data_IF_557588803052
#
_entry.id   IF_557588803052
#
_cell.length_a   1.000
_cell.length_b   1.000
_cell.length_c   1.000
_cell.angle_alpha   90.00
_cell.angle_beta   90.00
_cell.angle_gamma   90.00
#
_symmetry.space_group_name_H-M   'P 1'
#
loop_
_entity.id
_entity.type
_entity.pdbx_description
1 polymer ?
#
# COMPACT_ATOMS: atom_id res chain seq x y z
N UNK A 1 9.26 4.97 -8.55
CA UNK A 1 8.23 3.55 -9.33
C UNK A 1 9.69 2.50 -9.97
N UNK A 2 9.58 1.45 -9.86
CA UNK A 2 10.61 0.47 -10.55
C UNK A 2 10.14 -0.10 -11.76
N UNK A 3 10.87 -0.27 -13.04
CA UNK A 3 10.40 -1.07 -14.24
C UNK A 3 9.44 -2.09 -14.22
N UNK A 4 9.69 -2.93 -12.78
CA UNK A 4 8.58 -3.54 -12.45
C UNK A 4 7.42 -3.49 -11.88
N UNK A 5 7.05 -2.67 -11.25
CA UNK A 5 5.89 -2.42 -10.85
C UNK A 5 5.13 -1.44 -11.74
N UNK A 6 5.58 -0.90 -12.85
CA UNK A 6 5.00 -0.39 -14.00
C UNK A 6 4.53 -2.02 -15.06
N UNK A 7 5.30 -2.65 -14.94
CA UNK A 7 5.02 -4.08 -15.29
C UNK A 7 4.03 -4.51 -15.09
N UNK A 8 3.50 -4.56 -13.77
CA UNK A 8 2.76 -5.58 -13.18
C UNK A 8 1.10 -4.74 -13.60
N UNK A 9 1.23 -2.81 -13.15
CA UNK A 9 0.59 -1.94 -13.32
C UNK A 9 -0.22 -2.32 -14.83
N UNK A 10 0.42 -2.55 -16.02
CA UNK A 10 -0.15 -2.67 -17.35
C UNK A 10 -0.95 -3.80 -17.48
N UNK A 11 0.04 -4.82 -16.56
CA UNK A 11 -0.98 -6.63 -16.92
C UNK A 11 -1.85 -7.04 -16.43
N UNK A 12 -2.32 -5.79 -15.02
CA UNK A 12 -3.64 -5.76 -14.39
C UNK A 12 -4.07 -5.06 -15.24
N UNK A 13 -3.97 -4.31 -15.70
CA UNK A 13 -5.05 -3.44 -16.68
C UNK A 13 -5.44 -4.30 -17.94
N UNK A 14 -4.51 -4.65 -18.23
CA UNK A 14 -4.60 -6.00 -19.79
C UNK A 14 -5.75 -6.84 -19.08
N UNK A 15 -5.29 -7.77 -18.44
CA UNK A 15 -6.25 -8.51 -17.42
C UNK A 15 -7.62 -8.29 -17.52
N UNK A 16 -7.80 -7.66 -16.31
CA UNK A 16 -9.05 -7.16 -15.85
C UNK A 16 -9.79 -6.20 -17.00
N UNK A 17 -9.43 -5.60 -17.54
CA UNK A 17 -10.41 -4.69 -18.88
C UNK A 17 -10.55 -5.16 -20.22
N UNK A 18 -9.10 -5.99 -20.57
CA UNK A 18 -9.42 -6.44 -22.16
C UNK A 18 -9.74 -8.26 -22.21
N UNK A 19 -9.02 -8.63 -21.13
CA UNK A 19 -9.60 -10.15 -21.07
C UNK A 19 -11.03 -10.21 -20.33
N UNK A 20 -10.88 -9.58 -19.29
CA UNK A 20 -12.14 -10.14 -18.34
C UNK A 20 -13.19 -8.69 -18.56
N UNK A 21 -13.18 -7.59 -19.29
CA UNK A 21 -14.11 -6.46 -19.23
C UNK A 21 -14.80 -6.54 -18.30
N UNK A 22 -14.64 -6.78 -17.20
CA UNK A 22 -15.27 -6.05 -15.46
C UNK A 22 -15.23 -5.10 -15.38
N UNK A 23 -14.13 -3.81 -15.90
CA UNK A 23 -14.41 -2.34 -15.46
C UNK A 23 -13.85 -1.55 -17.37
N UNK A 24 -14.60 -0.52 -17.02
CA UNK A 24 -14.35 0.46 -17.91
C UNK A 24 -12.69 0.42 -18.16
N UNK A 25 -12.15 0.95 -19.63
CA UNK A 25 -10.62 1.00 -20.24
C UNK A 25 -10.47 2.47 -19.63
N UNK A 26 -10.77 3.29 -19.20
CA UNK A 26 -10.83 4.87 -19.33
C UNK A 26 -11.44 5.02 -17.98
N UNK A 27 -11.06 5.92 -16.82
CA UNK A 27 -11.85 6.80 -15.50
C UNK A 27 -12.75 7.70 -16.05
N UNK A 28 -13.84 7.80 -15.39
CA UNK A 28 -14.91 8.16 -15.75
C UNK A 28 -14.61 9.84 -16.04
N UNK A 29 -14.54 10.12 -17.11
CA UNK A 29 -14.46 12.20 -16.86
C UNK A 29 -15.94 12.60 -16.52
N UNK A 30 -15.70 13.87 -16.13
CA UNK A 30 -17.07 14.81 -15.38
C UNK A 30 -17.99 14.69 -16.05
N UNK A 31 -18.21 14.50 -17.24
CA UNK A 31 -19.18 14.89 -18.11
C UNK A 31 -19.91 13.38 -17.91
N UNK A 32 -18.93 12.13 -18.18
CA UNK A 32 -19.42 11.05 -17.96
C UNK A 32 -20.16 10.79 -16.21
N UNK A 33 -19.58 11.03 -15.89
CA UNK A 33 -20.33 11.13 -14.30
C UNK A 33 -21.66 11.75 -13.97
N UNK A 34 -22.09 12.64 -15.05
CA UNK A 34 -23.15 13.74 -15.15
C UNK A 34 -24.38 12.59 -15.79
N UNK A 35 -23.86 12.12 -16.90
CA UNK A 35 -24.55 11.32 -17.71
C UNK A 35 -25.21 9.98 -17.40
N UNK A 36 -23.90 9.03 -16.88
CA UNK A 36 -24.24 7.31 -16.71
C UNK A 36 -24.35 7.67 -15.54
N UNK A 37 -24.19 8.55 -14.32
CA UNK A 37 -24.50 8.44 -12.87
C UNK A 37 -23.41 8.19 -11.85
N UNK A 38 -23.28 8.35 -10.75
CA UNK A 38 -22.76 8.11 -9.59
C UNK A 38 -21.61 6.84 -9.42
N UNK A 39 -22.87 6.13 -9.67
CA UNK A 39 -22.10 4.07 -9.50
C UNK A 39 -21.31 3.73 -10.70
N UNK A 40 -21.40 4.32 -11.80
CA UNK A 40 -20.40 3.96 -12.99
C UNK A 40 -19.28 5.04 -12.68
N UNK A 41 -19.06 6.43 -12.29
CA UNK A 41 -18.25 6.96 -11.81
C UNK A 41 -17.06 6.00 -10.92
N UNK A 42 -18.05 5.59 -9.87
CA UNK A 42 -16.85 4.94 -8.50
C UNK A 42 -16.49 3.76 -9.29
N UNK A 43 -17.35 2.65 -10.47
CA UNK A 43 -16.85 1.56 -10.65
C UNK A 43 -15.25 1.40 -11.92
N UNK A 44 -15.39 3.14 -12.47
CA UNK A 44 -14.00 3.40 -12.96
C UNK A 44 -12.91 3.45 -12.58
N UNK A 45 -13.20 4.17 -11.06
CA UNK A 45 -11.95 4.42 -10.75
C UNK A 45 -11.79 2.87 -9.53
N UNK A 46 -12.34 1.98 -9.29
CA UNK A 46 -12.16 1.04 -8.67
C UNK A 46 -10.84 0.18 -8.69
N UNK A 47 -10.63 0.17 -9.98
CA UNK A 47 -9.53 -1.09 -10.44
C UNK A 47 -8.24 -0.10 -10.26
N UNK A 48 -7.92 1.00 -10.73
CA UNK A 48 -7.30 1.58 -10.70
C UNK A 48 -6.49 2.00 -8.60
N UNK A 49 -7.41 2.30 -8.48
CA UNK A 49 -7.18 2.35 -6.88
C UNK A 49 -6.93 1.08 -6.37
N UNK A 50 -7.30 -0.20 -6.59
CA UNK A 50 -6.82 -1.43 -6.09
C UNK A 50 -5.45 -1.64 -6.19
N UNK A 51 -5.00 -1.57 -8.25
CA UNK A 51 -4.38 -1.79 -8.74
C UNK A 51 -2.89 -0.90 -7.71
N UNK A 52 -2.87 0.69 -7.34
CA UNK A 52 -2.22 1.32 -6.20
C UNK A 52 -2.33 0.84 -5.25
N UNK A 53 -3.07 1.00 -4.77
CA UNK A 53 -2.94 0.51 -3.16
C UNK A 53 -2.09 -0.79 -3.07
N UNK A 54 -2.76 -2.19 -3.59
CA UNK A 54 -1.93 -3.09 -3.46
C UNK A 54 -0.55 -3.14 -4.46
N UNK A 55 0.19 -2.65 -5.26
CA UNK A 55 1.27 -2.03 -5.43
C UNK A 55 2.12 -1.81 -4.62
N UNK A 56 1.63 -0.43 -3.80
CA UNK A 56 2.27 0.12 -2.90
C UNK A 56 2.21 -0.76 -1.85
N UNK A 57 1.35 -1.17 -1.65
CA UNK A 57 1.30 -2.12 -0.50
C UNK A 57 1.97 -4.12 -0.22
N UNK A 58 2.97 -3.94 -1.69
CA UNK A 58 3.79 -4.80 -1.28
C UNK A 58 5.52 -4.48 -1.60
N UNK A 59 5.41 -2.75 -1.74
CA UNK A 59 6.41 -2.19 -1.04
C UNK A 59 6.43 -2.65 0.35
N UNK A 60 5.85 -1.91 1.09
CA UNK A 60 6.13 -1.89 2.44
C UNK A 60 5.96 -3.13 3.35
N UNK A 61 5.03 -4.09 2.61
CA UNK A 61 5.56 -5.65 3.17
C UNK A 61 7.00 -5.90 2.67
N UNK A 62 7.75 -5.35 1.79
CA UNK A 62 8.96 -6.26 1.71
C UNK A 62 9.88 -5.39 2.04
N UNK A 63 9.63 -3.98 2.85
CA UNK A 63 9.88 -2.99 3.42
C UNK A 63 10.21 -3.89 5.40
N UNK A 64 9.04 -4.43 5.36
CA UNK A 64 8.96 -5.00 6.80
C UNK A 64 9.25 -6.64 7.22
N UNK A 65 9.49 -6.90 6.03
CA UNK A 65 10.33 -8.17 5.66
C UNK A 65 11.30 -8.23 5.79
N UNK A 66 12.08 -7.19 5.26
CA UNK A 66 13.75 -6.58 5.05
C UNK A 66 13.87 -6.68 6.97
N UNK A 67 13.46 -5.64 7.23
CA UNK A 67 13.41 -5.34 9.16
C UNK A 67 13.35 -6.26 9.76
N UNK A 68 12.61 -7.39 9.42
CA UNK A 68 12.33 -8.24 10.77
C UNK A 68 13.32 -9.87 10.30
N UNK A 69 14.02 -9.80 8.93
CA UNK A 69 15.13 -10.28 8.83
C UNK A 69 16.43 -9.84 9.63
N UNK A 70 16.54 -8.45 9.84
CA UNK A 70 17.68 -7.81 10.37
C UNK A 70 17.66 -7.88 12.05
N UNK A 71 15.98 -8.37 12.68
CA UNK A 71 15.94 -8.36 13.70
C UNK A 71 16.51 -9.88 14.31
N UNK A 72 16.28 -10.81 13.38
CA UNK A 72 16.47 -12.14 13.57
C UNK A 72 17.89 -11.70 13.93
N UNK A 73 19.12 -11.44 13.91
CA UNK A 73 20.55 -11.13 14.03
C UNK A 73 20.89 -10.49 15.14
N UNK A 74 19.41 -9.48 15.59
CA UNK A 74 19.62 -8.73 17.21
C UNK A 74 20.19 -9.93 18.35
N UNK A 75 21.22 -9.30 19.20
CA UNK A 75 21.14 -9.99 20.38
C UNK A 75 19.88 -10.23 21.61
N UNK A 76 19.03 -9.73 21.10
CA UNK A 76 17.81 -9.92 22.32
C UNK A 76 17.28 -11.44 21.20
N UNK A 77 17.07 -11.42 20.45
CA UNK A 77 16.80 -12.27 19.87
C UNK A 77 17.39 -14.05 20.04
N UNK A 78 18.96 -13.85 20.09
CA UNK A 78 19.80 -15.07 20.45
C UNK A 78 19.00 -15.18 22.05
N UNK A 79 19.24 -13.84 22.80
CA UNK A 79 18.58 -14.05 24.37
C UNK A 79 17.30 -14.67 24.16
N UNK A 80 16.34 -13.99 23.78
CA UNK A 80 15.09 -14.93 23.82
C UNK A 80 15.39 -16.42 23.75
N UNK A 81 15.89 -16.96 22.16
CA UNK A 81 16.04 -18.52 21.91
C UNK A 81 16.92 -19.23 23.30
N UNK A 82 18.05 -18.77 23.76
CA UNK A 82 18.62 -18.84 25.02
C UNK A 82 17.45 -19.46 26.00
N UNK A 83 16.39 -18.59 26.32
CA UNK A 83 15.22 -18.83 27.17
C UNK A 83 14.50 -20.02 27.09
N UNK A 84 14.65 -20.35 25.68
CA UNK A 84 13.71 -21.70 25.38
C UNK A 84 12.75 -21.17 24.64
N UNK A 85 12.56 -19.93 24.63
CA UNK A 85 10.81 -19.81 22.92
C UNK A 85 11.76 -20.37 21.53
N UNK A 86 10.73 -21.17 21.45
CA UNK A 86 10.73 -21.36 20.19
C UNK A 86 11.05 -20.02 18.47
N UNK A 87 11.30 -20.28 17.39
CA UNK A 87 11.64 -19.24 17.10
C UNK A 87 10.73 -19.11 16.54
N UNK A 88 9.50 -19.00 16.58
CA UNK A 88 8.01 -18.46 15.64
C UNK A 88 7.07 -17.55 17.12
N UNK A 89 7.77 -18.11 18.44
CA UNK A 89 7.57 -17.23 19.58
C UNK A 89 8.27 -15.73 19.40
N UNK A 90 9.68 -16.10 19.69
CA UNK A 90 10.16 -15.16 19.11
C UNK A 90 9.69 -14.33 18.31
N UNK A 91 9.54 -14.61 16.92
CA UNK A 91 9.42 -13.67 16.00
C UNK A 91 7.77 -13.19 16.04
N UNK A 92 6.80 -13.36 16.54
CA UNK A 92 5.49 -12.84 16.79
C UNK A 92 5.30 -12.20 18.34
N UNK A 93 5.86 -12.38 19.16
CA UNK A 93 6.17 -11.71 20.31
C UNK A 93 7.57 -10.31 20.56
N UNK A 94 8.39 -10.78 19.73
CA UNK A 94 9.40 -9.94 20.18
C UNK A 94 10.29 -9.25 18.64
N UNK A 95 10.30 -9.86 17.84
CA UNK A 95 11.02 -9.54 16.50
C UNK A 95 9.83 -8.25 15.73
N UNK A 96 8.34 -8.92 15.53
CA UNK A 96 7.48 -8.42 14.45
C UNK A 96 7.09 -7.07 15.18
N UNK A 97 7.21 -6.96 16.93
CA UNK A 97 6.85 -5.53 17.35
C UNK A 97 8.14 -4.92 16.96
N UNK A 98 9.03 -5.28 17.29
CA UNK A 98 10.52 -4.37 17.39
C UNK A 98 10.48 -3.55 15.91
N UNK A 99 10.19 -4.81 14.84
CA UNK A 99 10.10 -4.57 13.08
C UNK A 99 9.34 -3.41 12.88
N UNK A 100 8.23 -3.46 13.42
CA UNK A 100 7.75 -2.29 13.24
C UNK A 100 7.85 -0.64 14.36
N UNK A 101 8.47 -0.20 15.26
CA UNK A 101 8.52 0.52 15.72
C UNK A 101 9.29 1.60 14.65
N UNK A 102 10.43 1.23 13.57
CA UNK A 102 10.43 2.13 12.91
C UNK A 102 9.80 3.13 11.49
N UNK A 103 8.43 1.48 11.69
CA UNK A 103 7.38 2.44 10.59
C UNK A 103 6.40 3.15 11.08
N UNK A 104 6.17 3.18 12.79
CA UNK A 104 4.94 3.90 12.91
C UNK A 104 5.72 5.31 12.74
N UNK A 105 6.09 5.34 13.25
CA UNK A 105 6.32 7.28 12.58
C UNK A 105 6.21 7.72 11.23
N UNK A 106 6.19 6.79 10.45
CA UNK A 106 6.27 6.96 8.80
C UNK A 106 4.87 7.10 8.34
N UNK A 107 4.20 6.11 8.95
CA UNK A 107 2.74 5.99 8.96
C UNK A 107 1.96 7.53 9.23
N UNK A 108 2.67 7.83 10.53
CA UNK A 108 1.97 9.17 11.22
C UNK A 108 2.65 10.39 10.36
N UNK A 109 3.55 10.29 9.70
CA UNK A 109 3.93 11.44 8.97
C UNK A 109 3.28 11.29 7.29
N UNK A 110 2.92 10.01 6.93
CA UNK A 110 1.82 9.80 6.01
C UNK A 110 0.56 10.31 5.77
N UNK A 111 0.65 10.27 7.13
CA UNK A 111 -1.29 10.69 7.34
C UNK A 111 -1.33 12.29 7.74
N UNK A 112 -0.47 12.93 8.18
CA UNK A 112 -0.15 14.07 8.33
C UNK A 112 -0.22 14.86 7.15
N UNK A 113 0.93 14.53 6.05
CA UNK A 113 1.13 14.84 4.89
C UNK A 113 -0.29 14.97 3.72
N UNK A 114 -1.21 13.55 4.27
CA UNK A 114 -2.56 13.44 3.46
C UNK A 114 -3.66 14.95 3.73
N UNK A 115 -3.76 14.94 4.98
CA UNK A 115 -4.22 15.77 5.56
C UNK A 115 -3.84 17.18 4.84
N UNK A 116 -2.47 17.55 5.14
CA UNK A 116 -2.04 19.21 4.72
C UNK A 116 -1.78 19.04 3.33
N UNK A 117 -1.75 18.04 2.36
CA UNK A 117 -1.79 17.97 0.90
C UNK A 117 -3.09 18.49 0.64
N UNK A 118 -4.03 17.51 0.92
CA UNK A 118 -5.71 18.23 0.88
C UNK A 118 -6.11 19.27 0.87
N UNK A 119 -5.12 20.07 2.25
CA UNK A 119 -5.88 21.54 2.31
C UNK A 119 -5.12 22.28 1.48
N UNK A 120 -3.88 22.01 1.10
CA UNK A 120 -2.94 23.39 0.09
C UNK A 120 -3.89 23.20 -1.11
N UNK A 121 -4.50 21.90 -1.61
CA UNK A 121 -5.02 21.65 -3.15
C UNK A 121 -6.21 22.74 -2.89
N UNK A 122 -6.91 23.02 -2.04
CA UNK A 122 -8.30 23.33 -1.75
C UNK A 122 -7.64 25.15 -1.66
N UNK A 123 -6.66 25.39 -0.76
CA UNK A 123 -6.64 26.91 -1.01
C UNK A 123 -6.23 26.86 -2.36
N UNK A 124 -5.46 26.58 -3.41
CA UNK A 124 -4.72 26.35 -4.43
C UNK A 124 -5.62 26.87 -5.64
N UNK A 125 -7.07 25.73 -5.67
CA UNK A 125 -7.69 25.42 -6.76
C UNK A 125 -9.24 25.97 -6.18
N UNK A 126 -9.98 26.19 -5.23
CA UNK A 126 -10.82 27.05 -4.66
C UNK A 126 -11.16 28.43 -4.40
N UNK A 127 -9.76 28.79 -4.39
CA UNK A 127 -9.47 30.09 -4.00
C UNK A 127 -8.74 31.34 -5.05
#
# INVERSE_FOLDING_TARGET
MTLGTLVIAIMAQYLFVHVWHLFPYQVATSMEWKEKGFWFGVNSYLLPLAVMTLLSMVFYIRKIRAELIEQTNQNYFLLARSKGLTFSQTINRHALKNSLVPYAPVFFYEFVGLITGSFLIERIFFY
#
